data_IF_684753069503
#
_entry.id   IF_684753069503
#
_cell.length_a   1.000
_cell.length_b   1.000
_cell.length_c   1.000
_cell.angle_alpha   90.00
_cell.angle_beta   90.00
_cell.angle_gamma   90.00
#
_symmetry.space_group_name_H-M   'P 1'
#
loop_
_entity.id
_entity.type
_entity.pdbx_description
1 polymer ?
#
# COMPACT_ATOMS: atom_id res chain seq x y z
N UNK A 1 70.41 -5.23 -32.30
CA UNK A 1 69.05 -4.33 -32.62
C UNK A 1 67.98 -4.69 -31.51
N UNK A 2 67.90 -3.71 -30.22
CA UNK A 2 67.24 -4.60 -29.29
C UNK A 2 65.82 -4.41 -29.87
N UNK A 3 64.58 -4.78 -29.98
CA UNK A 3 63.48 -4.70 -29.73
C UNK A 3 62.81 -5.13 -27.89
N UNK A 4 63.11 -3.70 -27.30
CA UNK A 4 62.19 -3.27 -25.92
C UNK A 4 60.67 -3.48 -26.27
N UNK A 5 59.84 -4.77 -25.68
CA UNK A 5 58.63 -4.58 -25.55
C UNK A 5 58.17 -3.84 -23.94
N UNK A 6 57.51 -3.10 -24.29
CA UNK A 6 56.91 -2.35 -23.13
C UNK A 6 55.49 -2.57 -22.81
N UNK A 7 55.42 -3.54 -21.65
CA UNK A 7 54.05 -4.38 -21.35
C UNK A 7 53.39 -3.18 -20.22
N UNK A 8 52.50 -2.41 -21.02
CA UNK A 8 51.86 -1.36 -20.21
C UNK A 8 51.01 -2.20 -19.07
N UNK A 9 51.32 -2.67 -17.47
CA UNK A 9 50.34 -2.46 -16.81
C UNK A 9 48.92 -1.59 -16.68
N UNK A 10 47.92 -1.78 -17.67
CA UNK A 10 46.80 -1.00 -16.99
C UNK A 10 46.32 -1.35 -15.88
N UNK A 11 46.25 -1.11 -14.57
CA UNK A 11 46.20 -0.42 -13.15
C UNK A 11 44.73 0.08 -13.28
N UNK A 12 43.34 -1.44 -13.77
CA UNK A 12 42.08 -0.67 -13.42
C UNK A 12 41.96 -0.18 -11.97
N UNK A 13 42.10 0.86 -11.66
CA UNK A 13 41.46 1.54 -10.13
C UNK A 13 40.17 1.40 -10.26
N UNK A 14 39.26 0.11 -9.53
CA UNK A 14 37.92 -0.13 -9.05
C UNK A 14 37.63 1.04 -8.12
N UNK A 15 37.18 2.07 -8.52
CA UNK A 15 36.44 3.10 -7.57
C UNK A 15 35.18 2.32 -6.65
N UNK A 16 35.65 1.92 -6.07
CA UNK A 16 35.30 1.52 -4.61
C UNK A 16 33.83 2.97 -4.46
N UNK A 17 32.89 2.93 -5.04
CA UNK A 17 32.09 4.19 -4.68
C UNK A 17 31.22 3.43 -3.63
N UNK A 18 31.45 3.57 -2.62
CA UNK A 18 31.24 3.29 -1.14
C UNK A 18 29.27 3.91 -1.34
N UNK A 19 28.90 3.30 -1.38
CA UNK A 19 26.89 3.62 -1.61
C UNK A 19 26.72 4.49 -0.22
N UNK A 20 26.57 5.83 -0.11
CA UNK A 20 26.21 6.31 0.96
C UNK A 20 25.09 5.11 1.88
N UNK A 21 25.86 4.80 3.29
CA UNK A 21 24.91 4.20 4.18
C UNK A 21 23.40 5.03 4.25
N UNK A 22 21.90 3.76 4.16
CA UNK A 22 21.02 4.69 4.57
C UNK A 22 21.19 5.40 5.76
N UNK A 23 20.74 6.02 6.73
CA UNK A 23 20.49 6.42 7.77
C UNK A 23 18.53 6.86 8.34
N UNK A 24 18.93 6.00 9.63
CA UNK A 24 17.23 6.41 9.84
C UNK A 24 16.68 7.52 10.18
N UNK A 25 15.91 8.11 9.31
CA UNK A 25 15.15 9.55 9.32
C UNK A 25 13.64 9.88 10.40
N UNK A 26 13.22 8.47 10.47
CA UNK A 26 12.03 8.34 11.13
C UNK A 26 11.89 7.30 11.69
N UNK A 27 10.90 7.14 12.53
CA UNK A 27 10.08 5.96 13.26
C UNK A 27 8.51 6.45 13.70
N UNK A 28 7.99 5.27 13.38
CA UNK A 28 6.86 5.12 12.94
C UNK A 28 6.09 4.27 13.70
N UNK A 29 5.43 4.20 15.52
CA UNK A 29 5.31 3.28 16.56
C UNK A 29 3.72 3.64 17.30
N UNK A 30 3.96 2.55 17.97
CA UNK A 30 2.80 3.00 18.86
C UNK A 30 3.20 3.88 19.90
N UNK A 31 4.19 3.98 19.83
CA UNK A 31 4.39 5.84 21.04
C UNK A 31 3.91 7.14 20.30
N UNK A 32 4.15 7.35 18.73
CA UNK A 32 3.98 8.11 17.66
C UNK A 32 2.73 8.39 16.96
N UNK A 33 2.09 7.02 16.18
CA UNK A 33 1.95 6.46 15.11
C UNK A 33 0.84 7.90 15.11
N UNK A 34 -0.40 7.86 16.10
CA UNK A 34 -1.47 8.56 16.23
C UNK A 34 -1.67 9.75 15.91
N UNK A 35 -0.73 10.42 16.21
CA UNK A 35 -0.36 11.75 16.34
C UNK A 35 0.87 12.38 15.23
N UNK A 36 1.48 11.24 14.66
CA UNK A 36 2.30 11.35 12.95
C UNK A 36 1.29 11.32 11.94
N UNK A 37 -0.30 11.25 12.44
CA UNK A 37 -1.07 10.94 10.37
C UNK A 37 -2.63 11.28 11.03
N UNK A 38 -2.92 11.86 10.05
CA UNK A 38 -4.16 12.79 9.89
C UNK A 38 -5.64 11.43 9.81
N UNK A 39 -6.14 11.68 10.78
CA UNK A 39 -7.33 10.74 10.45
C UNK A 39 -8.70 11.50 9.42
N UNK A 40 -8.83 10.52 8.15
CA UNK A 40 -9.56 11.15 7.07
C UNK A 40 -10.41 10.76 6.99
N UNK A 41 -11.69 11.59 7.65
CA UNK A 41 -13.07 10.69 8.49
C UNK A 41 -13.81 11.31 7.10
N UNK A 42 -15.44 10.82 7.16
CA UNK A 42 -16.31 11.36 5.99
C UNK A 42 -16.08 12.48 5.77
N UNK A 43 -16.35 13.74 6.92
CA UNK A 43 -16.32 14.75 7.09
C UNK A 43 -15.61 16.01 6.33
N UNK A 44 -13.87 15.00 5.84
CA UNK A 44 -12.92 15.43 5.47
C UNK A 44 -13.45 15.09 3.62
N UNK A 45 -13.54 13.88 3.63
CA UNK A 45 -14.01 13.64 1.95
C UNK A 45 -15.32 14.38 1.46
N UNK A 46 -16.34 14.91 2.51
CA UNK A 46 -16.84 15.27 1.80
C UNK A 46 -17.12 16.39 1.84
N UNK A 47 -16.06 17.18 2.51
CA UNK A 47 -15.54 18.79 2.28
C UNK A 47 -14.79 18.95 0.71
N UNK A 48 -14.00 18.22 0.40
CA UNK A 48 -13.16 17.64 -0.63
C UNK A 48 -14.02 17.89 -1.84
N UNK A 49 -15.02 16.64 -1.94
CA UNK A 49 -15.88 16.47 -2.81
C UNK A 49 -17.50 15.62 -2.35
N UNK A 50 -18.21 16.51 -2.13
CA UNK A 50 -19.23 15.78 -1.43
C UNK A 50 -19.96 14.82 -2.24
N UNK A 51 -19.71 14.75 -3.81
CA UNK A 51 -19.74 13.44 -4.19
C UNK A 51 -19.18 12.09 -4.17
N UNK A 52 -18.49 12.14 -3.41
CA UNK A 52 -17.27 10.75 -2.90
C UNK A 52 -18.21 10.46 -1.75
N UNK A 53 -19.41 11.20 -1.12
CA UNK A 53 -20.30 10.17 -0.03
C UNK A 53 -19.39 9.85 1.24
N UNK A 54 -18.20 10.50 1.77
CA UNK A 54 -17.63 10.04 2.82
C UNK A 54 -16.17 9.05 2.30
N UNK A 55 -16.17 8.33 1.34
CA UNK A 55 -15.06 7.75 0.74
C UNK A 55 -14.46 7.43 -0.96
N UNK A 56 -13.96 8.23 -1.35
CA UNK A 56 -13.65 8.80 -2.89
C UNK A 56 -13.47 7.30 -3.29
N UNK A 57 -13.42 6.32 -3.30
CA UNK A 57 -13.65 4.76 -3.81
C UNK A 57 -14.99 4.03 -3.96
N UNK A 58 -16.30 5.03 -3.62
CA UNK A 58 -17.51 4.56 -3.31
C UNK A 58 -18.15 3.00 -2.36
N UNK A 59 -17.43 3.12 -1.88
CA UNK A 59 -17.20 1.80 -0.64
C UNK A 59 -18.21 1.77 0.45
N UNK A 60 -18.94 0.37 0.82
CA UNK A 60 -19.71 0.34 1.75
C UNK A 60 -19.10 0.86 3.29
N UNK A 61 -18.19 1.93 3.47
CA UNK A 61 -17.23 2.19 4.53
C UNK A 61 -17.62 3.54 5.01
N UNK A 62 -17.48 3.49 6.63
CA UNK A 62 -17.46 4.79 7.45
C UNK A 62 -16.42 5.11 8.17
N UNK A 63 -15.77 6.09 6.82
CA UNK A 63 -14.45 6.52 8.28
C UNK A 63 -14.52 7.35 9.19
N UNK A 64 -13.84 6.56 10.58
CA UNK A 64 -14.22 8.03 11.67
C UNK A 64 -13.02 8.89 11.83
N UNK A 65 -13.62 9.72 12.82
CA UNK A 65 -12.64 10.45 13.02
C UNK A 65 -11.78 9.59 14.39
N UNK A 66 -10.52 10.44 14.59
CA UNK A 66 -9.43 10.00 15.62
C UNK A 66 -9.96 9.71 16.75
N UNK A 67 -11.25 10.87 17.10
CA UNK A 67 -12.43 10.13 18.40
C UNK A 67 -13.02 9.54 18.64
N UNK A 68 -13.86 9.49 17.47
CA UNK A 68 -14.71 7.95 17.57
C UNK A 68 -13.84 7.01 17.51
N UNK A 69 -12.57 6.62 16.30
CA UNK A 69 -11.95 5.68 15.77
C UNK A 69 -11.04 4.97 17.28
N UNK A 70 -10.60 5.41 18.48
CA UNK A 70 -10.53 5.60 20.02
C UNK A 70 -11.65 4.99 20.47
N UNK A 71 -12.33 6.01 20.45
CA UNK A 71 -13.67 5.51 21.67
C UNK A 71 -13.98 4.12 21.14
N UNK A 72 -14.23 3.63 19.88
CA UNK A 72 -15.01 2.59 19.67
C UNK A 72 -14.26 1.25 19.82
N UNK A 73 -12.64 1.62 20.04
CA UNK A 73 -11.73 0.47 20.07
C UNK A 73 -11.21 -0.24 18.81
N UNK A 74 -11.96 0.48 17.78
CA UNK A 74 -11.02 0.49 16.45
C UNK A 74 -9.42 0.56 16.14
N UNK A 75 -9.16 1.43 16.81
CA UNK A 75 -8.00 2.40 16.95
C UNK A 75 -7.70 2.30 18.53
N UNK A 76 -6.17 1.48 18.54
CA UNK A 76 -5.13 1.95 19.72
C UNK A 76 -3.53 1.71 19.33
N UNK A 77 -3.12 1.79 20.84
CA UNK A 77 -1.56 1.75 20.78
C UNK A 77 -1.23 0.57 21.93
N UNK A 78 -1.98 -0.10 21.96
CA UNK A 78 -1.94 -1.09 23.15
C UNK A 78 -0.24 -1.91 23.09
N UNK A 79 -0.05 -2.45 23.98
CA UNK A 79 1.08 -3.25 24.00
C UNK A 79 2.34 -2.87 22.94
N UNK A 80 2.46 -1.80 22.67
CA UNK A 80 3.70 -1.16 22.08
C UNK A 80 3.43 -1.73 20.73
N UNK A 81 2.14 -1.91 19.92
CA UNK A 81 1.71 -2.30 18.59
C UNK A 81 0.92 -0.75 18.48
N UNK A 82 0.88 -0.69 17.28
CA UNK A 82 -0.17 -0.06 16.21
C UNK A 82 -1.67 -0.94 16.25
N UNK A 83 -2.59 -0.78 16.32
CA UNK A 83 -4.02 -1.66 15.70
C UNK A 83 -4.71 -0.58 15.24
N UNK A 84 -5.09 -1.18 13.80
CA UNK A 84 -5.56 -0.25 13.16
C UNK A 84 -6.97 -1.49 12.61
N UNK A 85 -8.23 -1.57 12.83
CA UNK A 85 -9.51 -2.26 12.73
C UNK A 85 -10.83 -1.80 12.31
N UNK A 86 -11.65 -2.36 12.15
CA UNK A 86 -12.80 -1.76 11.75
C UNK A 86 -13.87 -2.38 12.78
N UNK A 87 -14.97 -1.72 12.66
CA UNK A 87 -16.46 -2.14 13.67
C UNK A 87 -16.34 -3.51 13.38
N UNK A 88 -16.54 -4.35 14.10
CA UNK A 88 -16.83 -5.71 14.09
C UNK A 88 -17.81 -6.93 14.50
N UNK A 89 -18.49 -5.67 15.80
CA UNK A 89 -19.32 -6.04 16.81
C UNK A 89 -20.75 -5.44 16.02
N UNK A 90 -20.93 -4.46 15.57
CA UNK A 90 -22.11 -4.11 15.41
C UNK A 90 -22.47 -3.50 14.00
N UNK A 91 -24.03 -4.17 13.46
CA UNK A 91 -24.35 -3.41 12.30
C UNK A 91 -24.04 -2.09 11.78
N UNK A 92 -23.68 -2.65 10.07
CA UNK A 92 -23.39 -0.75 10.22
C UNK A 92 -24.48 -0.37 9.85
N UNK A 93 -24.09 1.30 10.54
CA UNK A 93 -24.83 2.47 10.48
C UNK A 93 -25.30 2.96 9.02
N UNK A 94 -26.44 3.66 8.63
CA UNK A 94 -26.84 4.34 7.68
C UNK A 94 -26.13 5.70 7.90
N UNK A 95 -25.54 5.60 6.70
CA UNK A 95 -24.41 7.16 5.96
C UNK A 95 -24.71 8.25 6.33
N UNK A 96 -26.15 8.13 6.05
CA UNK A 96 -26.70 9.26 5.48
C UNK A 96 -28.45 9.49 6.63
N UNK A 97 -28.81 10.12 7.55
CA UNK A 97 -30.20 9.77 7.51
C UNK A 97 -31.22 9.96 6.66
N UNK A 98 -32.22 9.08 6.57
CA UNK A 98 -32.87 9.41 5.36
C UNK A 98 -32.40 8.03 4.26
N UNK A 99 -31.32 7.84 3.76
CA UNK A 99 -30.29 7.66 3.42
C UNK A 99 -30.69 5.40 2.66
N UNK A 100 -30.17 4.73 2.02
CA UNK A 100 -29.88 3.50 1.84
C UNK A 100 -28.77 2.60 1.74
N UNK A 101 -27.74 3.29 1.99
CA UNK A 101 -26.42 3.44 1.81
C UNK A 101 -26.13 2.47 3.19
N UNK A 102 -25.33 1.77 3.97
CA UNK A 102 -24.89 1.54 5.01
C UNK A 102 -23.20 1.68 4.97
N UNK A 103 -22.37 1.95 6.19
CA UNK A 103 -21.07 2.31 5.99
C UNK A 103 -20.17 1.55 7.20
N UNK A 104 -19.76 0.43 7.18
CA UNK A 104 -19.08 0.24 8.46
C UNK A 104 -17.90 0.65 8.98
N UNK A 105 -18.14 0.98 9.88
CA UNK A 105 -16.85 1.67 10.83
C UNK A 105 -15.51 1.50 10.19
N UNK A 106 -14.94 2.43 10.14
CA UNK A 106 -13.00 1.91 9.79
C UNK A 106 -12.47 3.33 9.76
N UNK A 107 -11.26 3.43 9.56
CA UNK A 107 -10.24 4.26 9.47
C UNK A 107 -9.24 4.39 7.98
N UNK A 108 -8.83 5.36 8.07
CA UNK A 108 -8.08 5.99 6.67
C UNK A 108 -7.23 6.92 7.60
N UNK A 109 -6.11 6.69 7.63
CA UNK A 109 -4.81 7.62 8.50
C UNK A 109 -4.19 7.63 7.05
N UNK A 110 -3.55 9.10 6.65
CA UNK A 110 -2.37 9.59 5.84
C UNK A 110 -1.71 10.41 7.02
N UNK A 111 -0.11 10.07 6.42
CA UNK A 111 1.16 11.07 7.43
C UNK A 111 1.08 12.12 7.08
N UNK A 112 1.69 12.70 8.21
CA UNK A 112 2.30 14.04 8.50
C UNK A 112 3.29 14.73 7.35
N UNK A 113 4.08 13.92 7.46
CA UNK A 113 5.41 13.98 6.63
C UNK A 113 5.17 13.36 5.62
N UNK A 114 5.77 13.70 4.12
CA UNK A 114 6.17 13.07 2.75
C UNK A 114 7.35 12.48 2.70
N UNK A 115 7.62 11.42 1.92
CA UNK A 115 9.02 11.55 0.94
C UNK A 115 8.84 11.50 -0.22
N UNK A 116 10.28 11.80 -0.82
CA UNK A 116 10.60 11.77 -1.94
C UNK A 116 11.43 10.87 -2.56
N UNK A 117 12.41 10.08 -1.91
CA UNK A 117 13.46 9.06 -1.48
C UNK A 117 13.76 8.41 -0.58
N UNK A 118 14.31 6.72 -0.77
CA UNK A 118 14.61 6.44 0.36
C UNK A 118 14.08 5.21 0.81
N UNK A 119 14.12 4.63 1.80
CA UNK A 119 13.62 3.05 1.77
C UNK A 119 12.61 3.03 3.01
N UNK A 120 10.99 2.73 2.60
CA UNK A 120 10.27 2.56 3.56
C UNK A 120 9.77 1.26 3.98
N UNK A 121 10.21 0.92 5.26
CA UNK A 121 10.19 -0.16 5.70
C UNK A 121 8.93 -0.54 6.97
N UNK A 122 8.08 -0.91 6.30
CA UNK A 122 7.08 -1.80 7.29
C UNK A 122 7.26 -2.58 7.84
N UNK A 123 6.95 -2.73 9.34
CA UNK A 123 7.07 -4.37 9.81
C UNK A 123 5.44 -5.06 10.54
N UNK A 124 4.71 -5.30 9.69
CA UNK A 124 3.79 -5.63 9.63
C UNK A 124 3.15 -7.55 10.65
N UNK A 125 2.58 -7.39 11.33
CA UNK A 125 2.57 -8.49 12.38
C UNK A 125 0.93 -9.22 11.95
N UNK A 126 0.18 -8.44 11.52
CA UNK A 126 -1.50 -9.20 11.06
C UNK A 126 -1.98 -7.89 10.07
N UNK A 127 -2.59 -7.93 8.87
CA UNK A 127 -3.21 -7.24 7.92
C UNK A 127 -4.72 -7.88 7.53
N UNK A 128 -5.89 -7.25 6.84
CA UNK A 128 -7.26 -7.32 6.71
C UNK A 128 -7.09 -7.92 5.83
N UNK A 129 -7.87 -8.43 5.13
CA UNK A 129 -8.07 -9.35 3.77
C UNK A 129 -8.31 -11.12 3.43
N UNK A 130 -9.20 -11.00 4.87
CA UNK A 130 -9.29 -12.94 5.21
C UNK A 130 -10.81 -13.08 5.06
N UNK A 131 -12.21 -11.78 4.68
CA UNK A 131 -13.10 -11.92 4.39
C UNK A 131 -13.82 -11.10 3.21
N UNK A 132 -14.80 -11.83 3.34
CA UNK A 132 -15.61 -11.03 1.32
C UNK A 132 -15.93 -9.72 1.84
N UNK A 133 -16.28 -8.90 0.88
CA UNK A 133 -16.80 -7.31 0.65
C UNK A 133 -15.02 -6.99 1.51
N UNK A 134 -14.20 -7.56 2.07
CA UNK A 134 -12.81 -6.46 2.55
C UNK A 134 -11.91 -5.74 1.51
N UNK A 135 -11.64 -4.46 1.63
CA UNK A 135 -10.67 -4.11 0.48
C UNK A 135 -9.59 -3.34 1.47
N UNK A 136 -8.53 -3.51 1.89
CA UNK A 136 -7.48 -2.75 2.57
C UNK A 136 -5.93 -2.52 1.95
N UNK A 137 -5.94 -1.43 1.89
CA UNK A 137 -4.77 -0.76 1.71
C UNK A 137 -3.46 -0.13 2.57
N UNK A 138 -2.28 -0.66 2.86
CA UNK A 138 -0.52 -0.14 2.66
C UNK A 138 -0.41 0.48 1.82
N UNK A 139 -0.52 1.96 1.24
CA UNK A 139 0.04 2.88 -0.32
C UNK A 139 0.76 3.66 0.27
N UNK A 140 1.04 4.66 -0.85
CA UNK A 140 1.42 6.15 -0.72
C UNK A 140 0.57 6.69 -2.27
N UNK A 141 0.50 7.59 -1.91
CA UNK A 141 0.05 9.07 -2.55
C UNK A 141 0.09 10.77 -2.03
N UNK A 142 0.32 11.70 -3.20
CA UNK A 142 -0.16 12.89 -3.01
C UNK A 142 -0.80 13.92 -3.59
N UNK A 143 -2.23 13.89 -3.17
CA UNK A 143 -2.94 14.53 -4.40
C UNK A 143 -2.47 15.92 -4.43
N UNK A 144 -1.41 16.90 -3.77
CA UNK A 144 -1.03 17.95 -4.06
C UNK A 144 -0.27 18.43 -4.89
N UNK A 145 0.43 17.00 -5.75
CA UNK A 145 1.71 16.58 -6.59
C UNK A 145 0.85 17.20 -8.01
N UNK A 146 1.51 17.51 -8.63
CA UNK A 146 1.05 17.86 -10.39
C UNK A 146 2.30 17.49 -11.00
N UNK A 147 2.43 16.19 -12.02
CA UNK A 147 1.39 14.94 -12.08
C UNK A 147 1.47 14.03 -10.87
N UNK A 148 0.19 13.64 -10.61
CA UNK A 148 0.57 12.48 -9.14
C UNK A 148 0.86 11.34 -9.87
N UNK A 149 1.52 10.51 -8.80
CA UNK A 149 1.80 9.19 -8.81
C UNK A 149 1.25 8.44 -7.38
N UNK A 150 0.71 7.24 -7.33
CA UNK A 150 0.57 6.56 -6.22
C UNK A 150 0.86 5.44 -6.45
N UNK A 151 1.45 4.49 -5.09
CA UNK A 151 2.19 3.13 -4.99
C UNK A 151 1.16 2.35 -3.94
N UNK A 152 0.70 1.36 -4.36
CA UNK A 152 0.36 0.44 -3.91
C UNK A 152 1.06 -0.37 -3.07
N UNK A 153 1.78 -0.41 -2.19
CA UNK A 153 2.30 -1.88 -1.47
C UNK A 153 1.77 -2.52 -1.09
N UNK A 154 0.80 -2.81 -0.50
CA UNK A 154 -0.28 -4.04 0.02
C UNK A 154 -1.49 -3.76 -0.53
N UNK A 155 -2.22 -4.44 -1.54
CA UNK A 155 -3.63 -4.12 -1.90
C UNK A 155 -4.20 -5.44 -2.22
N UNK A 156 -5.57 -5.71 -1.42
CA UNK A 156 -6.30 -6.91 -2.23
C UNK A 156 -7.66 -6.37 -1.89
N UNK A 157 -8.39 -7.60 -2.06
CA UNK A 157 -10.00 -7.76 -2.20
C UNK A 157 -9.99 -9.38 -1.46
N UNK A 158 -11.60 -9.27 -0.37
CA UNK A 158 -12.14 -10.25 -0.17
C UNK A 158 -11.39 -11.02 0.36
N UNK A 159 -11.94 -12.62 0.43
CA UNK A 159 -10.85 -13.55 1.63
C UNK A 159 -10.36 -14.65 0.52
N UNK A 160 -9.86 -14.37 -0.36
CA UNK A 160 -9.86 -15.81 -1.30
C UNK A 160 -8.17 -14.84 -1.95
N UNK A 161 -7.60 -14.23 -1.43
CA UNK A 161 -6.19 -13.73 -2.27
C UNK A 161 -5.43 -14.20 -1.66
N UNK A 162 -4.26 -15.10 -1.89
CA UNK A 162 -3.26 -15.00 -0.67
C UNK A 162 -2.05 -14.38 -1.26
N UNK A 163 -1.57 -14.11 -2.31
CA UNK A 163 -0.33 -13.41 -3.01
C UNK A 163 -1.13 -11.65 -3.02
N UNK A 164 -0.23 -10.65 -2.53
CA UNK A 164 -0.50 -9.50 -2.00
C UNK A 164 -0.42 -8.81 -3.97
N UNK A 165 -1.26 -7.92 -4.33
CA UNK A 165 -1.13 -6.50 -5.36
C UNK A 165 0.12 -5.45 -5.19
N UNK A 166 0.91 -5.53 -6.16
CA UNK A 166 1.48 -4.26 -5.46
C UNK A 166 1.32 -3.38 -7.36
N UNK A 167 0.60 -2.36 -6.98
CA UNK A 167 0.54 -1.42 -8.30
C UNK A 167 1.21 -0.11 -8.00
N UNK A 168 1.20 0.45 -9.53
CA UNK A 168 1.52 1.89 -9.40
C UNK A 168 0.32 2.53 -10.67
N UNK A 169 0.21 4.09 -10.27
CA UNK A 169 -1.33 4.91 -10.81
C UNK A 169 -0.73 5.68 -11.02
N UNK A 170 -0.06 5.95 -12.78
CA UNK A 170 0.23 7.61 -13.14
C UNK A 170 -0.65 8.08 -13.94
N UNK A 171 -0.82 9.61 -14.17
CA UNK A 171 -1.51 10.34 -15.27
C UNK A 171 -1.15 10.39 -16.89
N UNK A 172 -1.58 9.89 -17.61
CA UNK A 172 -1.28 10.34 -19.20
C UNK A 172 0.32 9.72 -19.29
N UNK A 173 0.73 8.91 -18.38
CA UNK A 173 2.49 8.66 -18.53
C UNK A 173 2.80 6.70 -17.82
N UNK A 174 3.70 6.69 -18.01
CA UNK A 174 4.87 5.42 -17.38
C UNK A 174 4.35 3.94 -17.76
N UNK A 175 5.53 2.97 -18.51
CA UNK A 175 5.17 1.92 -18.85
C UNK A 175 6.27 1.84 -18.13
N UNK A 176 6.45 0.12 -17.39
CA UNK A 176 7.77 -0.53 -16.78
C UNK A 176 7.71 -1.93 -17.59
N UNK A 177 7.91 -2.81 -18.77
CA UNK A 177 8.17 -3.56 -18.99
C UNK A 177 8.81 -4.87 -18.24
N UNK A 178 9.37 -4.66 -17.05
CA UNK A 178 9.30 -5.86 -16.22
C UNK A 178 9.24 -5.72 -15.09
N UNK A 179 8.06 -5.28 -14.59
CA UNK A 179 7.78 -5.20 -12.85
C UNK A 179 7.67 -6.41 -11.78
N UNK A 180 8.25 -7.52 -12.59
CA UNK A 180 8.31 -8.96 -11.85
C UNK A 180 7.22 -9.60 -11.64
N UNK A 181 7.58 -10.06 -10.44
CA UNK A 181 6.04 -11.18 -9.71
C UNK A 181 5.33 -11.93 -10.48
N UNK A 182 4.01 -12.72 -10.71
CA UNK A 182 3.32 -13.34 -11.13
C UNK A 182 1.85 -12.52 -11.46
N UNK A 183 1.84 -12.54 -12.81
CA UNK A 183 0.90 -11.87 -13.98
C UNK A 183 0.86 -9.75 -13.73
N UNK A 184 2.47 -9.94 -14.76
CA UNK A 184 2.92 -8.64 -14.68
C UNK A 184 2.20 -7.49 -15.94
N UNK A 185 1.70 -6.55 -15.07
CA UNK A 185 1.41 -5.28 -15.73
C UNK A 185 1.76 -4.09 -16.18
N UNK A 186 2.18 -3.65 -17.56
CA UNK A 186 3.45 -2.75 -17.40
C UNK A 186 2.72 -1.40 -17.50
N UNK A 187 1.87 -1.32 -17.65
CA UNK A 187 0.78 0.08 -18.40
C UNK A 187 0.75 0.92 -16.55
N UNK A 188 1.38 1.78 -16.46
CA UNK A 188 1.00 2.53 -15.09
C UNK A 188 0.10 3.89 -15.46
N UNK A 189 -0.27 3.86 -16.64
CA UNK A 189 -1.22 5.10 -17.11
C UNK A 189 -2.14 4.82 -17.34
N UNK A 190 -3.06 5.20 -15.98
CA UNK A 190 -4.52 5.05 -15.87
C UNK A 190 -5.61 5.61 -17.21
N UNK A 191 -4.61 6.56 -17.80
CA UNK A 191 -5.58 7.15 -19.07
C UNK A 191 -5.14 8.87 -18.82
N UNK A 192 -5.84 9.85 -19.56
CA UNK A 192 -6.25 10.91 -19.31
C UNK A 192 -4.78 11.60 -19.55
N UNK A 193 -4.84 12.90 -19.27
CA UNK A 193 -3.90 13.94 -19.35
C UNK A 193 -2.93 13.92 -18.72
N UNK A 194 -1.60 14.12 -17.91
CA UNK A 194 -0.50 14.24 -17.27
C UNK A 194 -0.55 15.59 -16.44
N UNK A 195 -2.22 15.47 -15.51
CA UNK A 195 -2.38 16.43 -14.66
C UNK A 195 -2.50 15.79 -13.37
N UNK A 196 -3.17 16.59 -12.56
CA UNK A 196 -3.49 16.13 -11.12
C UNK A 196 -4.73 15.07 -11.44
N UNK A 197 -5.32 15.00 -12.01
CA UNK A 197 -6.75 14.35 -11.57
C UNK A 197 -7.34 13.07 -12.86
N UNK A 198 -6.09 13.08 -13.67
CA UNK A 198 -6.16 11.93 -14.71
C UNK A 198 -7.81 11.61 -15.24
N UNK A 199 -8.09 12.98 -15.72
CA UNK A 199 -9.17 12.96 -16.33
C UNK A 199 -9.22 12.30 -17.44
N UNK A 200 -10.58 11.22 -17.75
CA UNK A 200 -10.58 10.33 -18.55
C UNK A 200 -10.15 8.87 -18.40
N UNK A 201 -9.46 8.04 -17.25
CA UNK A 201 -9.10 6.91 -16.58
C UNK A 201 -9.91 6.12 -17.23
N UNK A 202 -9.07 5.08 -17.81
CA UNK A 202 -9.99 3.72 -18.35
C UNK A 202 -8.93 2.51 -18.08
N UNK A 203 -7.65 2.56 -17.26
CA UNK A 203 -7.02 1.81 -17.20
C UNK A 203 -6.63 1.34 -15.22
N UNK A 204 -7.59 1.62 -14.72
CA UNK A 204 -7.87 1.37 -13.26
C UNK A 204 -6.87 0.53 -12.97
N UNK A 205 -6.45 -0.65 -13.57
CA UNK A 205 -5.63 -2.13 -12.99
C UNK A 205 -4.07 -1.28 -12.44
N UNK A 206 -3.74 -0.09 -14.01
CA UNK A 206 -2.52 0.55 -13.47
C UNK A 206 -1.63 -0.68 -13.90
N UNK A 207 -0.35 -0.26 -13.37
CA UNK A 207 0.81 -1.66 -14.07
C UNK A 207 0.95 -1.74 -12.31
N UNK A 208 1.76 -3.25 -12.25
CA UNK A 208 1.99 -4.15 -10.89
C UNK A 208 2.13 -5.24 -11.35
N UNK A 209 2.22 -6.37 -10.22
CA UNK A 209 2.05 -7.96 -10.24
C UNK A 209 1.42 -8.38 -9.05
N UNK A 210 1.39 -9.22 -9.10
CA UNK A 210 0.86 -10.30 -7.88
C UNK A 210 2.23 -10.55 -7.59
N UNK A 211 2.09 -10.80 -5.52
CA UNK A 211 3.37 -10.89 -5.21
C UNK A 211 3.59 -12.35 -5.07
N UNK A 212 4.36 -13.12 -4.51
CA UNK A 212 4.47 -14.89 -4.13
C UNK A 212 3.20 -15.09 -3.40
N UNK A 213 2.66 -16.44 -2.87
CA UNK A 213 1.52 -16.96 -2.09
C UNK A 213 2.13 -16.25 -0.68
N UNK A 214 1.51 -16.21 0.24
CA UNK A 214 1.83 -15.79 1.49
C UNK A 214 2.36 -14.61 1.66
N UNK A 215 2.19 -13.50 1.01
CA UNK A 215 2.21 -12.35 1.47
C UNK A 215 1.34 -11.53 1.69
N UNK A 216 0.02 -12.38 1.58
CA UNK A 216 -1.09 -11.42 2.17
C UNK A 216 -1.88 -12.19 2.60
N UNK A 217 -3.06 -11.72 3.42
CA UNK A 217 -4.31 -12.43 4.13
C UNK A 217 -3.91 -13.47 4.67
N UNK A 218 -4.84 -14.40 4.69
CA UNK A 218 -4.93 -15.20 5.51
C UNK A 218 -3.67 -16.04 6.11
N UNK A 219 -3.37 -16.19 4.82
CA UNK A 219 -1.60 -17.31 5.20
C UNK A 219 -0.70 -15.98 5.77
N UNK A 220 -0.52 -15.02 5.50
CA UNK A 220 0.21 -13.79 6.14
C UNK A 220 -0.03 -13.54 7.19
N UNK A 221 -1.40 -13.84 7.51
CA UNK A 221 -1.52 -13.84 9.08
C UNK A 221 -0.81 -14.67 10.04
N UNK A 222 -1.63 -15.81 9.61
CA UNK A 222 -0.93 -17.26 10.31
C UNK A 222 0.63 -17.57 10.39
N UNK A 223 0.79 -16.84 9.77
CA UNK A 223 2.80 -16.72 9.73
C UNK A 223 2.93 -15.68 10.82
N UNK A 224 2.56 -15.03 11.32
CA UNK A 224 2.63 -13.44 12.07
C UNK A 224 3.61 -12.35 11.02
N UNK A 225 2.76 -12.44 10.36
CA UNK A 225 3.04 -11.12 9.33
C UNK A 225 4.75 -11.60 8.46
N UNK A 226 5.03 -9.84 8.32
CA UNK A 226 5.90 -10.07 7.66
C UNK A 226 6.91 -8.46 7.92
N UNK A 227 7.86 -8.35 6.65
CA UNK A 227 8.21 -6.85 6.30
C UNK A 227 8.08 -6.79 5.06
N UNK A 228 7.72 -5.64 4.92
CA UNK A 228 7.31 -4.76 3.40
C UNK A 228 8.76 -3.33 3.26
N UNK A 229 9.35 -3.88 2.67
CA UNK A 229 10.24 -3.24 2.00
C UNK A 229 9.92 -2.10 0.73
N UNK A 230 10.01 -0.52 0.94
CA UNK A 230 9.44 0.05 -0.05
C UNK A 230 11.08 0.97 -0.53
N UNK A 231 11.85 0.95 -1.55
CA UNK A 231 13.14 1.84 -2.26
C UNK A 231 12.06 2.76 -3.34
N UNK A 232 12.04 3.41 -2.93
CA UNK A 232 11.98 4.93 -3.70
C UNK A 232 13.05 5.76 -4.00
N UNK A 233 13.41 5.57 -5.29
CA UNK A 233 14.27 6.59 -5.93
C UNK A 233 14.06 7.48 -7.27
N UNK A 234 15.00 8.62 -8.03
CA UNK A 234 14.10 9.48 -8.86
C UNK A 234 14.56 8.14 -9.89
N UNK A 235 14.46 6.76 -10.07
CA UNK A 235 14.97 5.90 -11.46
C UNK A 235 14.23 4.82 -10.94
N UNK A 236 13.94 4.86 -10.05
CA UNK A 236 12.96 3.50 -9.46
C UNK A 236 11.87 3.58 -7.68
N UNK A 237 10.84 2.56 -8.15
CA UNK A 237 10.57 2.07 -7.10
C UNK A 237 10.26 0.55 -6.95
N UNK A 238 10.74 0.15 -6.11
CA UNK A 238 11.28 -1.06 -5.97
C UNK A 238 10.72 -2.01 -4.56
N UNK A 239 10.02 -2.91 -4.28
CA UNK A 239 8.80 -3.84 -3.35
C UNK A 239 9.16 -4.68 -2.91
N UNK A 240 10.06 -5.22 -1.85
CA UNK A 240 10.12 -6.43 -1.56
C UNK A 240 9.10 -6.64 -0.17
N UNK A 241 8.48 -8.13 -0.09
CA UNK A 241 8.44 -8.88 1.00
C UNK A 241 9.41 -10.09 1.39
N UNK A 242 9.55 -10.00 2.94
CA UNK A 242 9.78 -10.66 3.73
C UNK A 242 8.73 -11.60 4.62
N UNK A 243 8.90 -12.93 4.58
CA UNK A 243 8.03 -13.53 5.58
C UNK A 243 8.53 -13.49 7.20
N UNK A 244 8.43 -13.36 7.89
CA UNK A 244 8.14 -13.26 9.33
C UNK A 244 9.90 -13.87 9.78
N UNK A 245 9.68 -15.48 9.58
CA UNK A 245 10.64 -16.28 9.55
C UNK A 245 12.46 -15.72 8.88
N UNK A 246 12.30 -14.76 7.68
CA UNK A 246 12.83 -14.55 6.72
C UNK A 246 13.43 -13.16 6.51
N UNK A 247 13.57 -12.59 7.87
CA UNK A 247 13.77 -10.88 7.33
C UNK A 247 15.12 -10.92 7.06
N UNK A 248 15.99 -10.27 6.09
CA UNK A 248 16.89 -9.91 6.56
C UNK A 248 17.69 -8.97 7.89
N UNK A 249 18.75 -9.16 7.96
CA UNK A 249 19.84 -9.56 9.55
C UNK A 249 19.91 -7.54 9.68
N UNK A 250 20.45 -7.22 8.13
CA UNK A 250 20.26 -5.88 8.15
C UNK A 250 19.46 -4.77 8.63
N UNK A 251 17.86 -4.91 7.65
CA UNK A 251 16.81 -4.38 8.43
C UNK A 251 16.82 -4.52 9.95
N UNK A 252 16.52 -5.90 10.52
CA UNK A 252 16.48 -6.00 12.24
C UNK A 252 17.68 -5.13 12.94
N UNK A 253 18.96 -4.89 11.96
CA UNK A 253 20.17 -4.11 12.76
C UNK A 253 20.21 -2.55 12.28
N UNK A 254 18.60 -2.12 11.81
CA UNK A 254 18.47 -0.84 11.52
C UNK A 254 19.76 -0.37 10.31
N UNK A 255 20.07 -0.96 9.41
CA UNK A 255 21.03 -0.87 8.29
C UNK A 255 20.74 -1.18 7.34
N UNK A 256 19.93 -0.99 6.47
CA UNK A 256 18.91 -1.56 5.34
C UNK A 256 20.42 -1.78 4.13
N UNK A 257 20.34 -2.54 3.93
CA UNK A 257 21.22 -2.92 2.28
C UNK A 257 20.46 -3.12 1.42
N UNK A 258 19.77 -2.92 0.69
CA UNK A 258 18.92 -3.68 -0.39
C UNK A 258 19.68 -4.03 -1.42
N UNK A 259 20.79 -3.68 -1.92
CA UNK A 259 21.44 -4.56 -2.92
C UNK A 259 21.57 -6.01 -2.21
N UNK A 260 21.72 -6.58 -0.95
CA UNK A 260 21.70 -7.68 -0.37
C UNK A 260 20.95 -8.68 -0.37
N UNK A 261 19.80 -8.00 -0.68
CA UNK A 261 18.09 -8.81 -0.37
C UNK A 261 17.78 -9.42 -1.22
N UNK A 262 18.88 -9.81 -2.17
CA UNK A 262 18.39 -10.56 -3.54
C UNK A 262 17.64 -9.74 -4.78
N UNK A 263 18.07 -10.09 -5.98
CA UNK A 263 17.72 -9.38 -7.19
C UNK A 263 17.29 -10.19 -8.09
N UNK A 264 15.81 -10.00 -8.85
CA UNK A 264 14.96 -8.26 -8.77
C UNK A 264 14.66 -8.38 -7.89
N UNK A 265 14.12 -7.22 -7.35
CA UNK A 265 13.04 -7.05 -6.10
C UNK A 265 11.96 -7.98 -6.57
N UNK A 266 11.04 -8.45 -5.33
CA UNK A 266 9.88 -9.21 -5.64
C UNK A 266 8.83 -8.32 -6.82
N UNK A 267 8.51 -7.01 -6.72
CA UNK A 267 8.42 -5.94 -7.72
C UNK A 267 9.67 -5.00 -8.09
N UNK A 268 9.74 -4.14 -9.51
CA UNK A 268 10.29 -3.90 -9.83
C UNK A 268 10.18 -2.63 -10.88
N UNK A 269 10.08 -1.43 -10.63
CA UNK A 269 9.43 -0.49 -11.67
C UNK A 269 11.06 0.52 -11.93
N UNK A 270 11.10 0.27 -12.88
CA UNK A 270 13.09 1.15 -13.67
C UNK A 270 12.66 1.74 -14.22
N UNK A 271 13.41 2.85 -14.37
CA UNK A 271 13.47 3.74 -15.63
C UNK A 271 13.77 3.42 -17.30
N UNK A 272 15.01 2.39 -16.54
CA UNK A 272 15.29 1.66 -17.65
C UNK A 272 15.17 0.18 -18.72
N UNK A 273 14.05 0.10 -17.62
CA UNK A 273 13.14 -0.91 -18.55
C UNK A 273 11.40 -0.47 -18.70
N UNK A 274 11.78 1.34 -19.03
CA UNK A 274 10.12 1.49 -19.42
C UNK A 274 10.07 3.05 -19.91
N UNK A 275 9.17 3.58 -20.29
CA UNK A 275 9.02 4.73 -20.63
C UNK A 275 8.59 5.47 -19.61
N UNK A 276 9.06 6.16 -18.29
CA UNK A 276 8.40 6.49 -17.31
C UNK A 276 9.97 7.99 -16.38
N UNK A 277 8.94 8.62 -15.89
CA UNK A 277 10.19 9.27 -14.77
C UNK A 277 10.07 9.52 -13.81
N UNK A 278 10.59 8.38 -12.55
CA UNK A 278 10.12 7.86 -11.33
C UNK A 278 10.29 9.49 -10.63
N UNK A 279 11.36 9.99 -10.83
CA UNK A 279 11.24 11.31 -10.02
C UNK A 279 10.45 12.42 -9.67
N UNK A 280 9.86 12.57 -11.18
CA UNK A 280 8.37 13.62 -11.58
C UNK A 280 7.52 12.70 -11.13
N UNK A 281 6.87 11.16 -11.24
CA UNK A 281 5.75 11.05 -10.90
C UNK A 281 5.29 10.62 -9.44
N UNK A 282 6.64 10.41 -8.64
CA UNK A 282 6.69 9.49 -7.77
C UNK A 282 7.21 10.25 -6.28
N UNK A 283 6.52 11.49 -5.93
CA UNK A 283 7.51 12.26 -5.35
C UNK A 283 6.43 12.92 -4.08
N UNK A 284 7.20 13.65 -3.19
CA UNK A 284 6.43 13.73 -1.75
C UNK A 284 5.40 13.09 -1.68
N UNK A 285 5.52 11.67 -1.49
CA UNK A 285 4.08 10.25 -1.11
C UNK A 285 4.16 10.66 0.37
N UNK A 286 3.04 10.38 1.22
CA UNK A 286 2.24 10.50 1.97
C UNK A 286 1.71 9.01 2.11
N UNK A 287 2.04 8.28 3.13
CA UNK A 287 2.44 7.12 3.58
C UNK A 287 0.44 7.15 3.96
N UNK A 288 -0.20 6.13 3.80
CA UNK A 288 -1.84 5.61 3.53
C UNK A 288 -2.13 4.58 4.17
N UNK A 289 -2.79 3.91 5.49
CA UNK A 289 -3.78 2.67 6.20
C UNK A 289 -4.78 2.85 5.70
N UNK A 290 -5.71 2.14 4.98
CA UNK A 290 -7.27 2.55 5.47
C UNK A 290 -7.77 0.69 4.88
N UNK A 291 -8.94 0.41 5.47
CA UNK A 291 -9.74 -0.86 5.23
C UNK A 291 -11.06 -0.36 4.64
N UNK A 292 -11.32 -0.07 2.95
CA UNK A 292 -12.52 0.15 2.84
C UNK A 292 -13.72 -1.29 2.38
N UNK A 293 -14.02 -0.67 2.28
CA UNK A 293 -15.44 -2.22 2.32
C UNK A 293 -16.24 -1.88 0.53
N UNK A 294 -16.41 -3.17 0.06
CA UNK A 294 -17.25 -3.35 -1.41
C UNK A 294 -16.19 -1.94 -2.47
N UNK A 295 -17.26 -0.94 -3.11
CA UNK A 295 -16.71 -0.53 -3.83
C UNK A 295 -16.06 -0.34 -5.01
N UNK A 296 -15.52 0.36 -6.21
CA UNK A 296 -15.17 0.13 -7.08
C UNK A 296 -14.42 -1.07 -7.28
N UNK A 297 -13.18 -1.43 -6.40
CA UNK A 297 -12.81 -3.16 -6.77
C UNK A 297 -13.47 -4.17 -6.25
N UNK A 298 -14.28 -4.17 -5.71
CA UNK A 298 -15.09 -5.13 -5.65
C UNK A 298 -17.28 -4.38 -5.91
N UNK A 299 -16.71 -4.38 -7.02
CA UNK A 299 -18.21 -3.96 -7.78
C UNK A 299 -19.05 -5.31 -8.00
N UNK A 300 -19.99 -5.18 -7.87
CA UNK A 300 -21.56 -6.44 -8.33
C UNK A 300 -21.20 -7.50 -8.59
N UNK A 301 -20.12 -7.33 -9.99
CA UNK A 301 -19.26 -8.10 -11.01
C UNK A 301 -18.24 -9.54 -9.63
N UNK A 302 -17.75 -8.96 -9.27
CA UNK A 302 -16.41 -9.55 -8.35
C UNK A 302 -17.17 -10.18 -7.46
N UNK A 303 -18.21 -9.08 -6.73
CA UNK A 303 -18.72 -9.81 -5.69
C UNK A 303 -19.90 -10.98 -5.84
N UNK A 304 -20.87 -10.72 -7.12
CA UNK A 304 -21.05 -12.56 -7.21
C UNK A 304 -20.15 -13.39 -7.91
N UNK A 305 -18.84 -13.17 -8.68
CA UNK A 305 -18.15 -14.28 -8.94
C UNK A 305 -17.35 -14.54 -7.67
N UNK A 306 -17.22 -13.70 -6.66
CA UNK A 306 -16.40 -14.75 -5.55
C UNK A 306 -16.21 -14.68 -4.35
N UNK A 307 -18.16 -14.04 -3.69
CA UNK A 307 -18.84 -14.15 -2.11
C UNK A 307 -19.99 -13.93 -2.23
N UNK A 308 -21.03 -13.97 -3.61
CA UNK A 308 -21.73 -14.26 -3.60
C UNK A 308 -22.84 -15.08 -2.74
N UNK A 309 -21.90 -16.40 -3.59
CA UNK A 309 -22.32 -17.99 -3.36
C UNK A 309 -21.39 -18.68 -1.72
N UNK A 310 -20.34 -17.99 -1.72
CA UNK A 310 -19.77 -18.54 -0.14
C UNK A 310 -20.71 -17.26 1.17
N UNK A 311 -21.09 -16.26 0.92
CA UNK A 311 -21.67 -15.60 1.65
C UNK A 311 -23.59 -15.81 2.08
N UNK A 312 -23.89 -16.20 0.83
CA UNK A 312 -25.49 -16.09 0.84
C UNK A 312 -26.33 -14.69 0.41
N UNK A 313 -25.47 -13.63 0.42
CA UNK A 313 -25.93 -12.27 0.74
C UNK A 313 -25.72 -11.88 -1.20
N UNK A 314 -26.92 -11.19 -1.55
CA UNK A 314 -27.36 -10.67 -3.13
C UNK A 314 -26.05 -9.67 -2.95
N UNK A 315 -25.74 -8.88 -2.29
CA UNK A 315 -24.55 -7.22 -2.32
C UNK A 315 -23.95 -7.65 -1.44
N UNK A 316 -22.45 -6.95 -1.56
CA UNK A 316 -21.70 -6.91 -1.36
C UNK A 316 -22.32 -5.66 0.09
N UNK A 317 -22.87 -4.62 0.14
CA UNK A 317 -23.19 -3.89 1.37
C UNK A 317 -24.37 -4.66 1.87
N UNK A 318 -25.47 -5.68 1.85
CA UNK A 318 -25.63 -6.40 2.19
C UNK A 318 -25.13 -6.66 3.21
N UNK A 319 -24.13 -7.58 3.03
CA UNK A 319 -23.33 -8.64 3.77
C UNK A 319 -22.55 -7.66 4.91
N UNK A 320 -22.24 -6.70 3.74
CA UNK A 320 -20.89 -5.74 4.69
C UNK A 320 -21.66 -5.09 5.69
N UNK A 321 -22.99 -4.97 5.74
CA UNK A 321 -24.35 -4.45 6.58
C UNK A 321 -24.19 -5.41 7.79
N UNK A 322 -24.68 -6.42 7.34
CA UNK A 322 -25.33 -7.58 8.61
C UNK A 322 -24.85 -8.73 9.14
N UNK A 323 -23.38 -8.26 8.56
CA UNK A 323 -22.58 -9.64 9.03
C UNK A 323 -21.30 -9.26 10.15
N UNK A 324 -20.96 -8.45 11.26
CA UNK A 324 -20.01 -7.90 11.72
C UNK A 324 -19.06 -8.73 12.40
N UNK A 325 -19.50 -10.16 12.58
CA UNK A 325 -18.64 -10.90 13.28
C UNK A 325 -17.39 -11.69 12.26
N UNK A 326 -17.70 -11.03 10.58
CA UNK A 326 -17.27 -11.48 9.14
C UNK A 326 -15.71 -11.27 9.61
N UNK A 327 -15.79 -9.57 10.44
CA UNK A 327 -14.67 -8.56 10.04
C UNK A 327 -13.63 -8.46 10.97
N UNK A 328 -14.08 -9.74 12.03
CA UNK A 328 -12.95 -10.06 12.82
C UNK A 328 -11.56 -9.54 13.11
N UNK A 329 -11.42 -10.09 12.01
CA UNK A 329 -9.90 -10.21 11.31
C UNK A 329 -9.34 -9.42 10.10
N UNK A 330 -10.88 -8.10 10.17
CA UNK A 330 -10.29 -7.33 9.96
C UNK A 330 -9.17 -6.06 9.74
N UNK A 331 -8.02 -6.27 10.31
CA UNK A 331 -7.76 -5.19 11.07
C UNK A 331 -6.10 -4.90 10.80
N UNK A 332 -5.08 -3.83 10.78
CA UNK A 332 -3.94 -3.90 10.90
C UNK A 332 -3.00 -4.01 12.15
N UNK A 333 -1.71 -4.65 12.47
CA UNK A 333 -1.06 -4.86 13.82
C UNK A 333 -0.12 -4.33 13.31
N UNK A 334 0.23 -3.04 13.19
CA UNK A 334 1.67 -2.29 12.95
C UNK A 334 2.75 -2.61 14.21
N UNK A 335 3.87 -3.50 13.93
CA UNK A 335 4.62 -3.18 14.99
C UNK A 335 5.87 -1.51 14.42
N UNK A 336 6.56 -1.42 13.54
CA UNK A 336 6.64 -0.35 13.30
C UNK A 336 6.84 0.11 11.56
N UNK A 337 6.97 1.50 11.52
CA UNK A 337 6.92 1.93 9.79
C UNK A 337 8.60 2.54 10.21
N UNK A 338 9.63 2.34 9.42
CA UNK A 338 10.69 3.31 9.50
C UNK A 338 11.74 3.64 7.84
N UNK A 339 11.72 4.83 8.06
CA UNK A 339 12.10 5.61 6.85
C UNK A 339 13.96 5.76 7.12
N UNK A 340 14.29 5.40 5.80
CA UNK A 340 15.69 5.43 6.07
C UNK A 340 16.22 6.07 4.83
N UNK A 341 17.04 7.14 4.81
CA UNK A 341 17.58 8.30 3.33
C UNK A 341 18.96 8.57 3.69
#
# INVERSE_FOLDING_TARGET
MLRNTVLALLIAAEANHGQAAFTLRKTYDSSNFLDSFNFRDRAYFDSIDPGYEGDPTGGSVNYLSRSQAVASGIVNTNNGKVHLGVNSVDKAALLTPGGSRHGRGSVRLESKESYSSGILIADIEHMPGTACGVWPAYWSYNFDEDPVGEIDIIEGINGNQNGNYVSLHTCGACIFNRPGGADPRNNCNIGGSDTRYCTDGNNYSGCGNTMPSGSYGKTFNANKGGVYATWLTTEAVKVWWFPRNNIPADIKNGKPEPNTWGQPATSQFVNANGNCDVGRYFKKQTIIFNTAFCGSNIDQGIWNQECRASTGYATCDDYVTNQPGAFKEAYWTINSLKLYQ
#
